data_IF_907859674363
#
_entry.id   IF_907859674363
#
_cell.length_a   1.000
_cell.length_b   1.000
_cell.length_c   1.000
_cell.angle_alpha   90.00
_cell.angle_beta   90.00
_cell.angle_gamma   90.00
#
_symmetry.space_group_name_H-M   'P 1'
#
loop_
_entity.id
_entity.type
_entity.pdbx_description
1 polymer ?
#
# COMPACT_ATOMS: atom_id res chain seq x y z
N UNK A 1 -10.71 3.86 20.21
CA UNK A 1 -9.76 4.04 18.80
C UNK A 1 -8.44 4.48 19.01
N UNK A 2 -8.16 5.54 20.11
CA UNK A 2 -6.68 5.98 20.36
C UNK A 2 -5.83 4.74 20.92
N UNK A 3 -6.85 3.88 22.15
CA UNK A 3 -6.04 2.48 22.33
C UNK A 3 -4.98 1.73 21.00
N UNK A 4 -6.44 1.43 20.25
CA UNK A 4 -6.35 0.46 18.78
C UNK A 4 -5.07 1.15 18.27
N UNK A 5 -4.91 2.65 17.93
CA UNK A 5 -3.56 3.23 17.33
C UNK A 5 -2.03 3.19 18.24
N UNK A 6 -2.61 3.12 19.57
CA UNK A 6 -1.36 3.14 20.09
C UNK A 6 -0.84 1.38 19.73
N UNK A 7 -2.08 0.57 20.03
CA UNK A 7 -1.57 -1.14 19.81
C UNK A 7 -0.96 -1.16 18.25
N UNK A 8 -1.34 -1.13 17.14
CA UNK A 8 -1.30 -0.67 15.90
C UNK A 8 0.50 0.23 15.78
N UNK A 9 1.16 1.03 16.44
CA UNK A 9 2.08 1.83 16.26
C UNK A 9 3.17 0.75 16.75
N UNK A 10 2.83 0.31 18.24
CA UNK A 10 3.81 -0.92 18.43
C UNK A 10 3.75 -1.63 17.64
N UNK A 11 3.07 -2.11 17.23
CA UNK A 11 3.35 -3.57 16.38
C UNK A 11 4.30 -2.94 15.05
N UNK A 12 3.44 -1.82 14.62
CA UNK A 12 4.58 -1.52 13.15
C UNK A 12 6.14 -1.75 13.48
N UNK A 13 6.04 -0.78 15.05
CA UNK A 13 7.30 -0.27 15.30
C UNK A 13 8.64 -1.76 15.59
N UNK A 14 7.41 -3.08 16.45
CA UNK A 14 8.28 -4.09 16.18
C UNK A 14 8.76 -5.00 14.80
N UNK A 15 7.84 -4.77 14.02
CA UNK A 15 7.49 -5.39 12.42
C UNK A 15 8.65 -4.31 11.77
N UNK A 16 9.04 -2.97 12.12
CA UNK A 16 9.48 -2.28 11.01
C UNK A 16 10.89 -2.42 11.82
N UNK A 17 11.38 -2.83 13.14
CA UNK A 17 12.83 -2.76 13.44
C UNK A 17 12.91 -1.11 14.04
N UNK A 18 11.66 -0.81 14.58
CA UNK A 18 12.01 0.58 15.24
C UNK A 18 12.70 1.33 14.29
N UNK A 19 12.35 1.40 12.97
CA UNK A 19 12.32 2.40 12.18
C UNK A 19 11.32 3.64 12.05
N UNK A 20 11.82 4.43 12.90
CA UNK A 20 10.19 5.71 13.07
C UNK A 20 9.66 6.02 11.78
N UNK A 21 10.71 6.88 11.06
CA UNK A 21 10.20 7.05 9.74
C UNK A 21 9.41 6.31 8.69
N UNK A 22 10.12 5.24 8.42
CA UNK A 22 9.05 4.42 8.16
C UNK A 22 7.32 3.93 8.50
N UNK A 23 7.62 3.67 9.80
CA UNK A 23 6.74 3.53 10.76
C UNK A 23 5.60 4.60 10.38
N UNK A 24 5.69 6.41 10.50
CA UNK A 24 4.94 6.97 10.68
C UNK A 24 4.73 7.54 9.10
N UNK A 25 5.20 7.03 7.90
CA UNK A 25 5.03 7.25 6.79
C UNK A 25 3.38 5.54 6.22
N UNK A 26 3.66 4.71 7.24
CA UNK A 26 2.71 3.64 7.29
C UNK A 26 1.39 4.58 7.90
N UNK A 27 1.52 4.94 8.86
CA UNK A 27 0.33 5.09 10.05
C UNK A 27 -0.18 6.47 9.33
N UNK A 28 0.52 7.31 8.19
CA UNK A 28 0.22 8.40 8.10
C UNK A 28 -0.83 7.85 6.11
N UNK A 29 -1.02 7.11 6.27
CA UNK A 29 -1.40 5.78 5.00
C UNK A 29 -0.67 6.13 3.70
N UNK A 30 0.66 6.32 3.46
CA UNK A 30 1.59 7.26 2.92
C UNK A 30 2.33 5.73 1.64
N UNK A 31 2.11 6.05 0.32
CA UNK A 31 2.94 4.91 -0.63
C UNK A 31 3.91 5.85 -1.08
N UNK A 32 5.13 5.38 -1.88
CA UNK A 32 6.74 5.93 -2.30
C UNK A 32 6.93 4.87 -3.42
N UNK A 33 7.68 4.99 -4.04
CA UNK A 33 8.41 4.28 -4.87
C UNK A 33 9.81 3.18 -4.03
N UNK A 34 9.38 1.89 -4.11
CA UNK A 34 10.31 1.00 -3.72
C UNK A 34 9.51 0.00 -2.68
N UNK A 35 8.15 0.86 -2.23
CA UNK A 35 7.47 0.52 -0.61
C UNK A 35 6.91 -0.98 -1.16
N UNK A 36 7.58 -1.67 -0.70
CA UNK A 36 6.93 -3.12 -0.84
C UNK A 36 5.30 -3.20 -0.27
N UNK A 37 4.56 -4.89 -1.37
CA UNK A 37 3.38 -5.03 -0.97
C UNK A 37 2.87 -4.96 0.25
N UNK A 38 3.82 -5.66 0.99
CA UNK A 38 3.29 -5.48 2.55
C UNK A 38 3.64 -4.77 3.37
N UNK A 39 4.06 -3.17 3.23
CA UNK A 39 3.95 -1.96 3.74
C UNK A 39 3.04 -1.47 2.89
N UNK A 40 2.72 -1.67 1.80
CA UNK A 40 1.22 -0.97 1.15
C UNK A 40 -0.13 -1.39 1.72
N UNK A 41 -0.07 -3.00 2.24
CA UNK A 41 -1.11 -3.19 2.73
C UNK A 41 -0.99 -2.48 4.40
N UNK A 42 0.21 -2.59 5.53
CA UNK A 42 0.01 -2.00 6.03
C UNK A 42 -0.32 -0.50 6.26
N UNK A 43 -0.48 0.53 5.15
CA UNK A 43 -0.51 2.21 4.99
C UNK A 43 -2.14 2.04 4.67
N UNK A 44 -2.42 1.14 3.44
CA UNK A 44 -3.43 1.51 3.11
C UNK A 44 -4.74 0.23 3.36
N UNK A 45 -4.15 -0.75 3.99
CA UNK A 45 -4.97 -1.88 3.43
C UNK A 45 -4.63 -2.47 2.21
N UNK A 46 -6.21 -3.56 2.39
CA UNK A 46 -6.64 -4.15 1.29
C UNK A 46 -7.22 -3.03 0.46
N UNK A 47 -6.22 -3.92 -1.23
CA UNK A 47 -7.00 -2.81 -1.96
C UNK A 47 -8.95 -3.56 -2.00
N UNK A 48 -9.14 -2.71 -3.48
CA UNK A 48 -10.63 -3.04 -3.68
C UNK A 48 -10.83 -4.48 -4.38
N UNK A 49 -9.77 -4.04 -5.84
CA UNK A 49 -9.64 -5.04 -6.57
C UNK A 49 -7.63 -5.30 -7.41
N UNK A 50 -7.65 -6.19 -7.49
CA UNK A 50 -5.91 -6.51 -8.02
C UNK A 50 -6.20 -6.45 -9.16
N UNK A 51 -5.40 -6.12 -10.26
CA UNK A 51 -5.49 -6.39 -11.70
C UNK A 51 -3.78 -7.05 -11.73
N UNK A 52 -3.48 -8.38 -12.24
CA UNK A 52 -2.23 -8.72 -12.00
C UNK A 52 -2.23 -9.35 -13.19
N UNK A 53 -1.01 -8.92 -13.76
CA UNK A 53 -0.41 -9.79 -15.27
C UNK A 53 0.79 -10.30 -14.74
N UNK A 54 1.51 -11.30 -15.37
CA UNK A 54 3.09 -11.62 -14.99
C UNK A 54 3.19 -11.76 -17.25
N UNK A 55 4.58 -11.58 -17.01
CA UNK A 55 4.93 -11.22 -18.38
C UNK A 55 6.47 -11.75 -18.47
N UNK A 56 6.88 -12.40 -19.06
CA UNK A 56 8.83 -12.74 -19.13
C UNK A 56 8.96 -12.90 -17.67
N UNK A 57 8.20 -13.41 -16.93
CA UNK A 57 8.83 -13.59 -15.55
C UNK A 57 8.43 -12.82 -14.80
N UNK A 58 8.28 -11.59 -15.17
CA UNK A 58 7.82 -10.22 -14.31
C UNK A 58 6.41 -10.18 -14.30
N UNK A 59 6.16 -10.19 -12.70
CA UNK A 59 4.93 -9.76 -12.24
C UNK A 59 4.37 -8.48 -11.90
N UNK A 60 3.49 -8.19 -12.75
CA UNK A 60 3.38 -6.52 -12.46
C UNK A 60 1.16 -6.91 -12.22
N UNK A 61 0.87 -5.65 -10.59
CA UNK A 61 0.00 -5.69 -10.46
C UNK A 61 -0.49 -3.96 -10.60
N UNK A 62 -1.66 -3.53 -10.44
CA UNK A 62 -1.90 -2.90 -10.56
C UNK A 62 -3.35 -3.02 -9.33
N UNK A 63 -2.91 -2.52 -8.17
CA UNK A 63 -3.80 -2.45 -6.73
C UNK A 63 -4.85 -1.45 -6.97
N UNK A 64 -5.99 -1.47 -6.69
CA UNK A 64 -7.13 -0.47 -6.59
C UNK A 64 -7.89 0.33 -5.57
N UNK A 65 -7.64 1.06 -5.38
CA UNK A 65 -8.08 1.76 -3.91
C UNK A 65 -9.22 2.77 -3.69
N UNK A 66 -9.90 2.74 -2.95
CA UNK A 66 -11.58 3.87 -3.19
C UNK A 66 -11.68 3.94 -4.59
N UNK A 67 -12.43 3.04 -4.48
CA UNK A 67 -13.65 2.57 -5.53
C UNK A 67 -14.84 3.80 -5.50
N UNK A 68 -14.78 4.50 -6.57
CA UNK A 68 -16.18 5.47 -6.66
C UNK A 68 -17.16 5.48 -7.24
N UNK A 69 -17.36 4.79 -9.01
CA UNK A 69 -18.32 4.15 -9.39
C UNK A 69 -17.75 3.08 -10.41
N UNK A 70 -18.82 1.94 -9.97
CA UNK A 70 -18.68 1.05 -11.27
C UNK A 70 -17.11 0.49 -11.34
N UNK A 71 -16.66 0.56 -12.50
CA UNK A 71 -14.67 0.11 -12.35
C UNK A 71 -14.15 1.46 -12.35
N UNK A 72 -14.71 2.21 -11.57
CA UNK A 72 -13.66 3.76 -11.33
C UNK A 72 -13.03 3.52 -10.01
N UNK A 73 -11.60 3.89 -9.90
CA UNK A 73 -10.93 3.64 -8.63
C UNK A 73 -10.40 5.03 -8.64
N UNK A 74 -10.20 5.65 -7.63
CA UNK A 74 -9.87 7.07 -7.04
C UNK A 74 -8.13 7.24 -7.08
N UNK A 75 -7.48 6.25 -7.07
CA UNK A 75 -6.25 5.09 -6.36
C UNK A 75 -6.32 4.20 -7.27
N UNK A 76 -5.35 4.50 -8.12
CA UNK A 76 -4.10 2.61 -8.48
C UNK A 76 -3.22 2.94 -8.14
N UNK A 77 -1.90 1.92 -7.70
CA UNK A 77 -0.74 1.76 -7.50
C UNK A 77 -0.40 0.60 -8.13
N UNK A 78 0.57 0.68 -8.86
CA UNK A 78 1.10 -0.09 -10.10
C UNK A 78 2.56 -0.97 -8.69
N UNK A 79 2.54 -1.93 -9.19
CA UNK A 79 3.59 -3.10 -8.62
C UNK A 79 4.42 -3.76 -9.50
N UNK A 80 5.65 -3.80 -9.34
CA UNK A 80 6.43 -4.65 -10.22
C UNK A 80 6.95 -5.73 -9.71
N UNK A 81 7.07 -7.26 -9.23
CA UNK A 81 7.80 -8.14 -8.01
C UNK A 81 7.30 -7.23 -6.83
N UNK A 82 6.34 -6.98 -6.31
CA UNK A 82 5.83 -7.01 -5.26
C UNK A 82 6.69 -5.51 -4.56
N UNK A 83 6.97 -4.57 -6.11
CA UNK A 83 7.23 -2.88 -4.78
C UNK A 83 6.34 -1.75 -6.11
N UNK A 84 5.84 -1.12 -5.47
CA UNK A 84 5.60 -0.09 -6.10
C UNK A 84 6.85 0.70 -6.66
N UNK A 85 6.01 0.96 -8.24
CA UNK A 85 6.88 1.92 -8.93
C UNK A 85 6.34 2.86 -10.01
N UNK A 86 4.72 3.05 -9.51
CA UNK A 86 4.21 3.94 -10.07
C UNK A 86 2.83 4.20 -9.39
N UNK A 87 2.06 4.99 -9.48
CA UNK A 87 0.48 5.64 -8.84
C UNK A 87 -0.36 6.57 -9.80
N UNK A 88 -1.79 5.92 -9.71
CA UNK A 88 -2.32 7.25 -10.30
C UNK A 88 -3.13 7.65 -9.72
N UNK A 89 -3.40 9.09 -8.87
CA UNK A 89 -4.69 9.49 -7.80
C UNK A 89 -5.36 10.04 -8.95
N UNK A 90 -6.70 9.94 -8.94
CA UNK A 90 -8.02 10.98 -9.31
C UNK A 90 -9.01 11.84 -8.19
N UNK A 91 -8.58 12.49 -8.31
CA UNK A 91 -9.16 13.83 -6.94
C UNK A 91 -11.23 13.15 -7.33
#
# INVERSE_FOLDING_TARGET
>A
LRRLRGLRRAELMDKYRQDHQLVERIIMGGYWHGQTAGQLIDALGNPADIDARIRKGQRREVWKYHQADGNRYRLQIALENEAVVDWEQRG
#
